data_IF_597296836924
#
_entry.id   IF_597296836924
#
_cell.length_a   1.000
_cell.length_b   1.000
_cell.length_c   1.000
_cell.angle_alpha   90.00
_cell.angle_beta   90.00
_cell.angle_gamma   90.00
#
_symmetry.space_group_name_H-M   'P 1'
#
loop_
_entity.id
_entity.type
_entity.pdbx_description
1 polymer ?
#
# COMPACT_ATOMS: atom_id res chain seq x y z
N UNK A 1 -7.78 -9.52 6.14
CA UNK A 1 -8.16 -8.91 4.73
C UNK A 1 -10.25 -8.78 5.26
N UNK A 2 -11.19 -7.97 5.36
CA UNK A 2 -12.69 -7.51 5.38
C UNK A 2 -13.08 -7.47 4.47
N UNK A 3 -14.14 -8.07 4.72
CA UNK A 3 -15.35 -8.17 3.36
C UNK A 3 -17.05 -7.76 4.18
N UNK A 4 -17.68 -7.39 3.70
CA UNK A 4 -19.42 -7.38 3.74
C UNK A 4 -19.56 -9.06 4.29
N UNK A 5 -20.90 -9.08 5.72
CA UNK A 5 -20.93 -10.44 5.80
C UNK A 5 -22.37 -10.65 5.13
N UNK A 6 -23.11 -10.36 3.97
CA UNK A 6 -23.90 -10.65 2.73
C UNK A 6 -23.36 -10.24 1.60
N UNK A 7 -23.85 -10.89 0.44
CA UNK A 7 -23.52 -10.73 -0.98
C UNK A 7 -24.30 -9.34 -1.24
N UNK A 8 -23.56 -8.48 -2.31
CA UNK A 8 -24.26 -6.97 -2.27
C UNK A 8 -26.09 -7.25 -3.39
N UNK A 9 -26.34 -5.92 -2.87
CA UNK A 9 -28.04 -6.63 -3.02
C UNK A 9 -28.52 -7.06 -2.88
N UNK A 10 -28.28 -8.16 -1.44
CA UNK A 10 -29.12 -9.27 -0.79
C UNK A 10 -30.11 -8.59 0.64
N UNK A 11 -29.20 -7.29 0.77
CA UNK A 11 -30.02 -6.82 2.03
C UNK A 11 -30.01 -5.70 1.96
N UNK A 12 -30.77 -4.86 2.68
CA UNK A 12 -30.69 -3.44 2.85
C UNK A 12 -30.75 -3.02 4.28
N UNK A 13 -29.91 -1.90 4.65
CA UNK A 13 -29.71 -1.14 7.05
C UNK A 13 -30.76 -1.08 7.20
N UNK A 14 -31.40 -1.75 8.13
CA UNK A 14 -32.57 -1.78 8.64
C UNK A 14 -32.53 -0.67 10.26
N UNK A 15 -30.86 -1.13 10.83
CA UNK A 15 -30.63 -0.03 11.85
C UNK A 15 -29.31 0.14 12.14
N UNK A 16 -28.79 1.32 12.01
CA UNK A 16 -27.33 1.64 12.51
C UNK A 16 -26.72 1.48 13.69
N UNK A 17 -25.30 1.93 13.90
CA UNK A 17 -24.94 2.26 14.90
C UNK A 17 -24.96 2.87 16.09
N UNK A 18 -25.69 3.66 17.27
CA UNK A 18 -26.32 5.30 17.65
C UNK A 18 -27.67 4.84 18.22
N UNK A 19 -27.65 6.52 18.73
CA UNK A 19 -28.94 6.37 19.36
C UNK A 19 -30.33 6.12 18.73
N UNK A 20 -31.12 5.80 19.21
CA UNK A 20 -33.02 5.13 18.82
C UNK A 20 -33.78 5.40 19.62
N UNK A 21 -34.75 5.09 19.36
CA UNK A 21 -35.44 5.48 20.32
C UNK A 21 -35.58 3.77 20.88
N UNK A 22 -35.63 4.38 22.43
CA UNK A 22 -35.60 2.90 23.27
C UNK A 22 -34.12 2.70 23.58
N UNK A 23 -32.82 3.16 23.24
CA UNK A 23 -31.57 3.44 23.71
C UNK A 23 -30.69 3.14 22.50
N UNK A 24 -29.48 2.83 23.59
CA UNK A 24 -27.66 2.97 22.33
C UNK A 24 -27.98 1.83 21.34
N UNK A 25 -28.37 1.45 20.16
CA UNK A 25 -27.83 -0.07 19.41
C UNK A 25 -26.36 0.25 19.00
N UNK A 26 -25.90 -1.01 19.83
CA UNK A 26 -24.26 -0.96 19.57
C UNK A 26 -23.71 -2.41 18.58
N UNK A 27 -24.81 -2.20 17.21
CA UNK A 27 -24.20 -3.35 16.34
C UNK A 27 -24.75 -2.51 14.82
N UNK A 28 -24.64 -3.17 13.91
CA UNK A 28 -25.24 -2.83 12.75
C UNK A 28 -26.85 -3.64 12.25
N UNK A 29 -27.77 -3.39 11.99
CA UNK A 29 -28.51 -4.39 11.81
C UNK A 29 -28.58 -4.45 9.96
N UNK A 30 -28.64 -5.86 9.46
CA UNK A 30 -28.70 -6.14 7.55
C UNK A 30 -29.68 -6.84 7.49
N UNK A 31 -31.36 -6.07 6.92
CA UNK A 31 -32.30 -6.77 7.06
C UNK A 31 -32.17 -7.81 5.94
N UNK A 32 -32.49 -8.90 5.72
CA UNK A 32 -32.57 -9.87 4.82
C UNK A 32 -33.45 -10.62 4.43
N UNK A 33 -33.46 -11.57 3.18
CA UNK A 33 -34.50 -12.40 3.50
C UNK A 33 -34.32 -13.50 4.56
N UNK A 34 -34.95 -14.10 5.16
CA UNK A 34 -34.65 -15.28 5.93
C UNK A 34 -33.99 -16.74 5.60
N UNK A 35 -33.22 -17.16 5.84
CA UNK A 35 -32.12 -18.36 5.07
C UNK A 35 -31.24 -17.71 4.25
N UNK A 36 -31.08 -16.91 4.52
CA UNK A 36 -30.40 -15.49 3.36
C UNK A 36 -28.85 -15.88 3.82
N UNK A 37 -27.45 -16.69 3.14
CA UNK A 37 -26.51 -17.17 3.53
C UNK A 37 -25.57 -15.66 4.15
N UNK A 38 -24.87 -16.00 5.53
CA UNK A 38 -23.68 -14.41 5.86
C UNK A 38 -22.44 -15.35 6.26
N UNK A 39 -21.56 -14.50 5.80
CA UNK A 39 -20.49 -14.84 5.69
C UNK A 39 -19.66 -14.57 6.58
N UNK A 40 -17.96 -14.63 7.15
CA UNK A 40 -17.42 -14.32 8.22
C UNK A 40 -16.84 -13.10 7.61
N UNK A 41 -16.87 -11.85 7.99
CA UNK A 41 -16.26 -10.75 7.71
C UNK A 41 -14.52 -10.28 7.84
N UNK A 42 -14.17 -11.42 8.87
CA UNK A 42 -13.06 -11.44 8.46
C UNK A 42 -12.66 -12.96 9.10
N UNK A 43 -11.69 -12.75 8.54
CA UNK A 43 -10.91 -14.58 9.13
C UNK A 43 -10.14 -14.57 10.70
N UNK A 44 -10.36 -15.70 10.83
CA UNK A 44 -10.38 -15.74 12.55
C UNK A 44 -10.87 -17.47 13.58
N UNK A 45 -10.80 -17.37 14.23
CA UNK A 45 -11.30 -18.65 15.15
C UNK A 45 -12.56 -18.15 16.14
N UNK A 46 -13.72 -19.34 16.00
CA UNK A 46 -14.99 -19.14 16.45
C UNK A 46 -14.45 -19.22 18.38
N UNK A 47 -15.03 -18.05 19.19
CA UNK A 47 -14.94 -18.14 20.34
C UNK A 47 -16.16 -19.03 20.99
N UNK A 48 -17.19 -17.73 20.14
CA UNK A 48 -18.70 -18.58 20.71
C UNK A 48 -19.48 -19.05 19.71
N UNK A 49 -20.42 -19.50 19.79
CA UNK A 49 -21.71 -20.11 18.95
C UNK A 49 -22.39 -20.78 19.68
N UNK A 50 -23.61 -20.59 19.22
CA UNK A 50 -25.02 -21.58 20.04
C UNK A 50 -25.73 -19.96 20.51
N UNK A 51 -26.69 -20.92 21.42
CA UNK A 51 -27.91 -19.56 22.18
C UNK A 51 -26.96 -18.59 23.30
N UNK A 52 -27.42 -17.13 23.37
CA UNK A 52 -27.45 -16.75 23.70
C UNK A 52 -28.39 -15.41 23.69
N UNK A 53 -28.53 -14.85 25.14
CA UNK A 53 -29.62 -13.79 25.54
C UNK A 53 -29.65 -12.86 24.62
N UNK A 54 -30.82 -12.82 24.19
CA UNK A 54 -31.24 -11.00 23.00
C UNK A 54 -30.98 -11.79 21.99
N UNK A 55 -30.08 -12.44 21.44
CA UNK A 55 -30.16 -12.94 20.03
C UNK A 55 -30.43 -14.29 19.81
N UNK A 56 -30.91 -15.09 20.36
CA UNK A 56 -31.30 -16.80 20.10
C UNK A 56 -30.77 -17.17 20.38
N UNK A 57 -29.65 -17.18 18.96
CA UNK A 57 -28.31 -17.79 18.61
C UNK A 57 -27.22 -16.75 17.94
N UNK A 58 -26.32 -17.04 17.93
CA UNK A 58 -25.22 -16.29 17.66
C UNK A 58 -23.99 -17.16 16.86
N UNK A 59 -23.40 -16.53 16.44
CA UNK A 59 -21.68 -16.72 16.05
C UNK A 59 -20.76 -15.46 16.77
N UNK A 60 -19.62 -15.87 17.45
CA UNK A 60 -18.37 -15.07 17.59
C UNK A 60 -17.20 -15.75 17.04
N UNK A 61 -16.95 -14.86 16.24
CA UNK A 61 -15.02 -15.14 15.69
C UNK A 61 -14.08 -13.88 16.11
N UNK A 62 -13.30 -14.38 16.65
CA UNK A 62 -11.98 -13.28 17.18
C UNK A 62 -10.82 -13.40 16.20
N UNK A 63 -10.73 -12.26 15.51
CA UNK A 63 -9.72 -12.14 14.35
C UNK A 63 -8.51 -12.07 15.20
N UNK A 64 -7.19 -13.25 14.89
CA UNK A 64 -5.98 -13.03 15.10
C UNK A 64 -5.57 -12.46 13.81
N UNK A 65 -5.96 -11.75 12.84
CA UNK A 65 -5.30 -11.07 11.73
C UNK A 65 -4.93 -9.53 11.90
N UNK A 66 -4.02 -9.03 10.93
CA UNK A 66 -2.94 -7.96 11.35
C UNK A 66 -4.27 -7.09 10.83
N UNK A 67 -5.16 -6.61 10.30
CA UNK A 67 -5.99 -5.50 10.33
C UNK A 67 -6.54 -5.26 11.53
N UNK A 68 -6.75 -6.32 12.67
CA UNK A 68 -6.58 -6.08 13.73
C UNK A 68 -7.15 -6.66 14.87
N UNK A 69 -6.60 -7.14 16.09
CA UNK A 69 -7.09 -7.77 17.21
C UNK A 69 -8.25 -7.87 17.55
N UNK A 70 -9.58 -8.13 16.57
CA UNK A 70 -10.94 -7.96 16.94
C UNK A 70 -11.83 -8.84 16.79
N UNK A 71 -13.22 -9.09 17.74
CA UNK A 71 -13.99 -9.77 17.46
C UNK A 71 -15.42 -9.08 16.65
N UNK A 72 -16.10 -10.27 16.26
CA UNK A 72 -16.92 -10.03 15.56
C UNK A 72 -18.14 -11.14 15.64
N UNK A 73 -19.56 -10.36 16.49
CA UNK A 73 -20.67 -10.95 16.70
C UNK A 73 -21.85 -11.21 15.46
N UNK A 74 -21.87 -12.07 14.99
CA UNK A 74 -23.06 -11.94 13.59
C UNK A 74 -24.47 -12.86 14.85
N UNK A 75 -25.60 -11.91 14.99
CA UNK A 75 -26.58 -12.67 15.70
C UNK A 75 -27.80 -12.94 14.96
N UNK A 76 -29.01 -13.57 15.74
CA UNK A 76 -30.42 -13.53 15.12
C UNK A 76 -30.77 -14.93 14.32
N UNK A 77 -29.43 -15.97 13.91
CA UNK A 77 -30.31 -17.07 13.15
C UNK A 77 -30.29 -18.01 13.90
N UNK A 78 -31.44 -19.31 13.37
CA UNK A 78 -31.85 -20.00 13.75
C UNK A 78 -31.34 -20.64 14.46
N UNK A 79 -30.07 -21.30 13.42
CA UNK A 79 -29.20 -22.71 13.71
C UNK A 79 -27.93 -22.15 13.74
N UNK A 80 -27.36 -21.56 14.25
CA UNK A 80 -26.20 -21.33 14.45
C UNK A 80 -24.87 -22.50 13.80
N UNK A 81 -25.23 -23.59 14.17
CA UNK A 81 -24.61 -25.09 13.57
C UNK A 81 -24.60 -25.45 12.23
N UNK A 82 -25.18 -25.07 11.84
CA UNK A 82 -26.45 -25.48 10.02
C UNK A 82 -24.88 -25.23 9.24
N UNK A 83 -23.70 -24.73 9.33
CA UNK A 83 -22.50 -24.92 8.60
C UNK A 83 -21.47 -25.70 9.24
N UNK A 84 -21.94 -26.74 10.10
CA UNK A 84 -20.72 -27.54 11.16
C UNK A 84 -19.63 -26.77 11.63
N UNK A 85 -20.03 -25.79 11.93
CA UNK A 85 -18.74 -24.87 12.89
C UNK A 85 -19.28 -24.55 14.24
N UNK A 86 -18.03 -24.83 15.10
CA UNK A 86 -17.82 -25.43 16.62
C UNK A 86 -17.30 -24.41 17.30
N UNK A 87 -16.56 -24.15 18.66
CA UNK A 87 -15.98 -23.38 19.21
C UNK A 87 -14.38 -23.78 18.87
N UNK A 88 -13.19 -22.86 18.42
CA UNK A 88 -12.07 -23.17 17.75
C UNK A 88 -12.41 -23.52 16.54
N UNK A 89 -13.13 -23.52 15.70
CA UNK A 89 -13.19 -23.64 14.20
C UNK A 89 -12.34 -22.35 13.63
N UNK A 90 -11.69 -22.45 12.95
CA UNK A 90 -10.95 -21.70 11.98
C UNK A 90 -11.75 -21.34 10.73
N UNK A 91 -11.99 -20.06 10.40
CA UNK A 91 -12.74 -19.57 9.24
C UNK A 91 -11.95 -18.42 8.36
N UNK A 92 -12.03 -18.27 7.26
CA UNK A 92 -11.41 -17.38 6.37
C UNK A 92 -12.63 -16.24 6.16
N UNK A 93 -12.14 -14.77 5.89
CA UNK A 93 -12.79 -14.13 5.73
C UNK A 93 -13.50 -14.62 4.34
N UNK A 94 -14.99 -13.84 4.08
CA UNK A 94 -15.63 -14.43 2.87
C UNK A 94 -16.37 -15.61 3.22
N UNK A 95 -15.95 -16.94 3.92
CA UNK A 95 -16.32 -17.80 4.48
C UNK A 95 -17.65 -17.77 4.85
N UNK A 96 -18.74 -19.14 4.03
CA UNK A 96 -19.93 -19.12 4.62
C UNK A 96 -19.75 -19.45 6.10
N UNK A 97 -20.73 -19.21 7.23
CA UNK A 97 -20.33 -19.34 8.70
C UNK A 97 -22.05 -19.47 8.90
N UNK A 98 -23.01 -19.10 8.43
CA UNK A 98 -25.05 -18.77 8.73
C UNK A 98 -25.63 -18.88 7.77
N UNK A 99 -26.83 -18.19 8.39
CA UNK A 99 -27.73 -18.03 7.35
C UNK A 99 -28.77 -17.13 8.36
N UNK A 100 -29.30 -16.34 7.67
CA UNK A 100 -30.14 -14.99 8.12
C UNK A 100 -30.99 -15.60 8.99
N UNK A 101 -31.76 -15.13 10.05
CA UNK A 101 -32.66 -15.99 10.73
C UNK A 101 -33.50 -14.45 11.36
N UNK A 102 -34.57 -14.79 12.30
CA UNK A 102 -35.40 -13.61 13.27
C UNK A 102 -35.46 -14.47 14.68
N UNK A 103 -34.47 -15.13 15.10
CA UNK A 103 -34.92 -15.83 16.32
C UNK A 103 -33.88 -14.54 17.27
N UNK A 104 -34.44 -14.89 18.76
CA UNK A 104 -34.61 -13.88 20.14
C UNK A 104 -35.51 -12.60 20.21
N UNK A 105 -34.71 -11.64 20.36
CA UNK A 105 -35.55 -9.88 20.37
C UNK A 105 -35.73 -9.50 19.13
N UNK A 106 -35.13 -10.59 18.20
CA UNK A 106 -35.48 -9.81 16.43
C UNK A 106 -37.27 -9.42 16.57
N UNK A 107 -37.64 -8.57 15.52
CA UNK A 107 -38.90 -8.01 15.42
C UNK A 107 -38.41 -8.68 13.98
N UNK A 108 -37.74 -8.89 13.14
CA UNK A 108 -38.12 -9.57 11.62
C UNK A 108 -36.58 -10.00 11.06
N UNK A 109 -36.54 -10.81 9.75
CA UNK A 109 -35.20 -11.81 9.57
C UNK A 109 -34.48 -10.51 9.16
N UNK A 110 -33.40 -10.23 9.85
CA UNK A 110 -31.72 -9.63 9.57
C UNK A 110 -31.05 -10.33 10.14
N UNK A 111 -29.57 -9.78 9.48
CA UNK A 111 -28.03 -9.89 10.44
C UNK A 111 -27.75 -9.34 11.25
N UNK A 112 -27.76 -9.02 12.52
CA UNK A 112 -27.02 -8.32 13.42
C UNK A 112 -25.75 -8.32 13.53
N UNK A 113 -24.77 -7.70 13.28
CA UNK A 113 -23.44 -7.66 14.07
C UNK A 113 -23.05 -6.85 14.47
N UNK A 114 -22.13 -6.97 15.53
CA UNK A 114 -21.38 -5.95 17.04
C UNK A 114 -19.99 -6.23 16.71
N UNK A 115 -18.81 -5.01 16.21
CA UNK A 115 -17.44 -5.36 15.91
C UNK A 115 -17.18 -4.66 17.10
N UNK A 116 -15.72 -5.51 17.78
CA UNK A 116 -15.20 -5.21 19.59
C UNK A 116 -13.83 -4.79 18.31
N UNK A 117 -13.49 -3.67 19.16
CA UNK A 117 -12.39 -3.24 18.61
C UNK A 117 -11.50 -3.72 19.26
N UNK A 118 -10.92 -4.49 20.11
CA UNK A 118 -10.32 -5.58 20.92
C UNK A 118 -10.71 -6.72 21.26
N UNK A 119 -10.65 -8.04 21.52
CA UNK A 119 -11.24 -9.08 21.65
C UNK A 119 -12.42 -8.96 22.34
N UNK A 120 -13.11 -10.48 23.04
CA UNK A 120 -14.97 -10.26 23.37
C UNK A 120 -15.00 -9.35 24.78
N UNK A 121 -15.65 -8.40 24.56
CA UNK A 121 -16.15 -7.71 25.87
C UNK A 121 -15.17 -6.23 25.78
N UNK A 122 -14.59 -5.84 24.64
CA UNK A 122 -13.79 -4.94 25.23
C UNK A 122 -14.81 -2.92 24.10
N UNK A 123 -14.10 -2.40 23.62
CA UNK A 123 -14.74 -1.33 23.06
C UNK A 123 -15.96 -1.76 21.97
N UNK A 124 -16.81 -1.24 22.08
CA UNK A 124 -17.85 -1.34 20.64
C UNK A 124 -17.46 -0.48 19.62
N UNK A 125 -17.54 -0.59 18.24
CA UNK A 125 -16.99 0.10 17.09
C UNK A 125 -18.00 0.35 16.16
N UNK A 126 -18.56 1.72 15.70
CA UNK A 126 -19.36 1.36 14.44
C UNK A 126 -18.62 0.34 13.43
N UNK A 127 -20.45 -0.91 12.94
CA UNK A 127 -19.37 -1.66 12.24
C UNK A 127 -19.38 -0.73 10.73
N UNK A 128 -20.68 0.00 10.51
CA UNK A 128 -20.47 0.81 8.82
C UNK A 128 -19.03 1.19 8.82
N UNK A 129 -18.61 2.41 9.62
CA UNK A 129 -17.38 2.64 9.61
C UNK A 129 -16.11 1.62 9.14
N UNK A 130 -16.30 0.33 9.82
CA UNK A 130 -15.53 -0.91 10.32
C UNK A 130 -15.10 -1.85 8.60
N UNK A 131 -16.50 -1.28 8.13
CA UNK A 131 -16.74 -1.99 6.88
C UNK A 131 -16.62 -1.28 5.80
N UNK A 132 -16.33 0.25 5.60
CA UNK A 132 -16.73 0.78 4.69
C UNK A 132 -15.41 0.68 3.61
N UNK A 133 -15.42 0.52 2.47
CA UNK A 133 -14.80 0.40 1.21
C UNK A 133 -14.30 -1.04 1.33
N UNK A 134 -14.85 -1.97 1.82
CA UNK A 134 -14.77 -3.64 1.99
C UNK A 134 -15.50 -4.32 0.63
N UNK A 135 -15.09 -5.37 -0.13
CA UNK A 135 -15.38 -6.19 -0.70
C UNK A 135 -16.94 -6.78 0.00
N UNK A 136 -17.20 -7.58 -1.38
CA UNK A 136 -18.70 -8.74 -1.05
C UNK A 136 -18.13 -10.35 -1.23
N UNK A 137 -18.80 -10.99 -0.27
CA UNK A 137 -18.65 -12.43 -0.64
C UNK A 137 -18.94 -13.17 -1.63
N UNK A 138 -18.19 -13.71 -2.32
CA UNK A 138 -18.30 -14.39 -3.66
C UNK A 138 -18.31 -13.30 -4.77
N UNK A 139 -17.66 -12.25 -4.97
CA UNK A 139 -17.41 -11.36 -5.92
C UNK A 139 -16.07 -12.09 -6.14
N UNK A 140 -16.58 -12.67 -6.98
CA UNK A 140 -14.77 -13.29 -8.08
C UNK A 140 -14.12 -12.07 -9.14
N UNK A 141 -12.57 -11.97 -8.60
CA UNK A 141 -12.20 -11.18 -9.27
C UNK A 141 -12.12 -11.59 -10.77
N UNK A 142 -13.09 -11.27 -11.80
CA UNK A 142 -12.85 -11.53 -13.24
C UNK A 142 -12.60 -9.91 -13.68
N UNK A 143 -11.25 -10.06 -14.00
CA UNK A 143 -10.98 -9.02 -15.11
C UNK A 143 -11.45 -8.62 -16.04
N UNK A 144 -11.79 -7.05 -16.37
CA UNK A 144 -12.28 -5.89 -17.31
C UNK A 144 -13.68 -6.01 -17.46
N UNK A 145 -13.73 -4.80 -18.32
CA UNK A 145 -13.41 -3.51 -18.24
C UNK A 145 -13.56 -2.19 -17.23
N UNK A 146 -12.63 -1.43 -16.86
CA UNK A 146 -12.95 0.26 -16.06
C UNK A 146 -14.26 0.92 -15.85
N UNK A 147 -15.04 1.15 -14.83
CA UNK A 147 -15.60 1.86 -14.96
C UNK A 147 -14.85 3.11 -13.65
N UNK A 148 -14.25 3.93 -13.88
CA UNK A 148 -13.54 4.84 -12.76
C UNK A 148 -14.59 4.78 -11.49
N UNK A 149 -13.51 4.45 -10.41
CA UNK A 149 -13.48 5.54 -8.69
C UNK A 149 -11.99 6.03 -9.06
N UNK A 150 -11.78 7.58 -8.65
CA UNK A 150 -11.04 8.08 -8.18
C UNK A 150 -9.13 7.72 -7.87
N UNK A 151 -8.30 6.86 -9.01
CA UNK A 151 -7.10 6.54 -8.43
C UNK A 151 -6.69 8.29 -8.21
N UNK A 152 -6.27 8.36 -7.00
CA UNK A 152 -5.26 8.81 -6.61
C UNK A 152 -3.80 7.48 -7.33
N UNK A 153 -3.57 7.91 -8.63
CA UNK A 153 -2.62 6.94 -9.32
C UNK A 153 -1.65 6.95 -8.84
N UNK A 154 -1.39 5.43 -8.17
CA UNK A 154 0.24 5.05 -7.21
C UNK A 154 0.75 5.68 -8.33
N UNK A 155 1.97 6.40 -8.44
CA UNK A 155 2.69 7.15 -9.44
C UNK A 155 3.38 5.88 -10.06
N UNK A 156 3.35 5.71 -11.11
CA UNK A 156 4.53 4.73 -11.32
C UNK A 156 6.05 4.96 -11.36
N UNK A 157 7.12 4.47 -10.09
CA UNK A 157 8.06 5.07 -9.89
C UNK A 157 9.32 4.45 -10.69
N UNK A 158 8.75 3.90 -11.61
CA UNK A 158 10.27 3.74 -12.53
C UNK A 158 10.56 5.05 -13.56
N UNK A 159 11.67 5.08 -13.07
CA UNK A 159 12.51 6.38 -13.35
C UNK A 159 13.35 6.15 -14.62
N UNK A 160 13.55 5.09 -15.48
CA UNK A 160 13.94 5.20 -16.33
C UNK A 160 13.77 3.47 -16.90
N UNK A 161 14.29 2.92 -18.47
CA UNK A 161 13.89 1.74 -19.05
C UNK A 161 15.12 1.31 -19.40
N UNK A 162 15.61 0.18 -19.27
CA UNK A 162 16.77 -0.91 -20.13
C UNK A 162 16.59 -1.90 -20.21
N UNK A 163 16.44 -2.56 -20.91
CA UNK A 163 15.30 -4.07 -21.31
C UNK A 163 16.76 -4.57 -21.46
N UNK A 164 16.85 -6.11 -20.78
CA UNK A 164 17.73 -7.10 -20.88
C UNK A 164 17.33 -8.30 -21.66
N UNK A 165 17.97 -8.91 -22.80
CA UNK A 165 18.18 -9.71 -23.75
C UNK A 165 17.68 -11.04 -23.05
N UNK A 166 17.87 -11.30 -21.49
CA UNK A 166 18.14 -12.29 -20.82
C UNK A 166 16.31 -12.31 -20.03
N UNK A 167 15.95 -13.46 -20.14
CA UNK A 167 13.95 -13.54 -20.05
C UNK A 167 13.54 -14.98 -19.43
N UNK A 168 13.24 -15.39 -19.01
CA UNK A 168 12.52 -16.79 -18.87
C UNK A 168 11.06 -17.17 -19.92
N UNK A 169 11.14 -17.86 -20.26
CA UNK A 169 10.24 -18.57 -21.64
C UNK A 169 9.43 -19.28 -20.61
N UNK A 170 7.62 -18.83 -20.54
CA UNK A 170 6.73 -19.67 -19.90
C UNK A 170 5.08 -18.62 -19.91
N UNK A 171 4.35 -19.51 -19.69
CA UNK A 171 3.26 -19.19 -18.78
C UNK A 171 3.80 -17.84 -18.14
N UNK A 172 2.71 -16.99 -17.66
CA UNK A 172 2.87 -15.86 -16.67
C UNK A 172 1.77 -15.90 -15.72
N UNK A 173 1.91 -16.29 -14.34
CA UNK A 173 0.76 -16.06 -13.29
C UNK A 173 0.99 -15.44 -12.23
N UNK A 174 1.50 -14.46 -11.82
CA UNK A 174 1.97 -13.28 -11.13
C UNK A 174 0.78 -13.79 -9.51
N UNK A 175 1.37 -14.07 -8.54
CA UNK A 175 1.01 -13.98 -7.23
C UNK A 175 2.03 -12.96 -6.08
N UNK A 176 3.01 -12.81 -6.14
CA UNK A 176 4.32 -12.19 -5.79
C UNK A 176 4.70 -11.02 -6.36
N UNK A 177 5.11 -10.45 -5.43
CA UNK A 177 6.37 -9.16 -4.91
C UNK A 177 7.73 -9.48 -4.84
N UNK A 178 8.41 -10.09 -6.02
CA UNK A 178 9.83 -11.04 -4.84
C UNK A 178 10.78 -10.00 -4.82
N UNK A 179 11.19 -9.38 -3.50
CA UNK A 179 12.26 -9.02 -3.00
C UNK A 179 13.45 -10.00 -3.25
N UNK A 180 14.47 -9.07 -3.62
CA UNK A 180 15.67 -10.04 -3.89
C UNK A 180 17.17 -8.55 -3.17
N UNK A 181 18.10 -9.39 -2.64
CA UNK A 181 19.27 -8.41 -2.59
C UNK A 181 20.31 -8.51 -3.72
N UNK A 182 21.30 -7.58 -3.93
CA UNK A 182 22.41 -7.84 -4.70
C UNK A 182 23.31 -9.05 -4.61
N UNK A 183 23.64 -8.74 -3.16
CA UNK A 183 25.09 -9.26 -3.06
C UNK A 183 25.98 -8.44 -3.21
N UNK A 184 26.40 -7.36 -3.64
CA UNK A 184 27.46 -6.50 -4.08
C UNK A 184 27.38 -5.31 -4.08
N UNK A 185 28.12 -3.87 -4.20
CA UNK A 185 28.41 -2.78 -3.80
C UNK A 185 27.65 -1.49 -5.15
N UNK A 186 27.22 -2.36 -6.16
CA UNK A 186 27.10 -1.75 -7.34
C UNK A 186 25.56 -0.48 -7.14
N UNK A 187 25.50 0.30 -7.76
CA UNK A 187 24.15 1.15 -8.22
C UNK A 187 23.34 0.61 -9.06
N UNK A 188 22.16 1.21 -9.06
CA UNK A 188 20.95 0.32 -9.94
C UNK A 188 21.41 0.69 -11.59
N UNK A 189 22.24 1.59 -11.92
CA UNK A 189 22.77 1.91 -13.08
C UNK A 189 24.01 0.90 -13.48
N UNK A 190 24.98 1.21 -12.38
CA UNK A 190 25.78 -0.09 -12.97
C UNK A 190 25.46 -1.91 -12.94
N UNK A 191 24.53 -2.35 -12.34
CA UNK A 191 24.04 -3.25 -11.82
C UNK A 191 23.49 -3.86 -13.47
N UNK A 192 22.60 -2.63 -13.60
CA UNK A 192 21.24 -2.38 -15.57
C UNK A 192 22.35 -2.84 -15.79
N UNK A 193 23.72 -1.95 -16.44
CA UNK A 193 24.52 -2.46 -17.56
C UNK A 193 24.73 -3.57 -17.52
N UNK A 194 25.33 -4.38 -16.73
CA UNK A 194 25.64 -5.72 -16.36
C UNK A 194 24.45 -6.59 -17.01
N UNK A 195 23.11 -6.71 -16.22
CA UNK A 195 21.90 -7.32 -16.44
C UNK A 195 21.39 -7.34 -18.15
N UNK A 196 21.84 -6.27 -18.60
CA UNK A 196 21.50 -5.90 -20.23
C UNK A 196 22.78 -6.31 -21.36
N UNK A 197 23.52 -6.72 -20.67
CA UNK A 197 24.89 -7.98 -21.65
C UNK A 197 23.82 -9.02 -22.02
N UNK A 198 24.18 -9.61 -23.07
CA UNK A 198 24.11 -11.19 -23.72
C UNK A 198 24.30 -12.54 -22.68
N UNK A 199 25.55 -11.97 -21.65
CA UNK A 199 26.32 -12.97 -20.86
C UNK A 199 26.08 -12.85 -19.46
N UNK A 200 24.84 -11.73 -19.23
CA UNK A 200 24.09 -11.81 -17.47
C UNK A 200 23.38 -13.17 -17.70
N UNK A 201 23.77 -14.13 -17.02
CA UNK A 201 22.90 -15.71 -16.29
C UNK A 201 21.96 -14.78 -15.62
N UNK A 202 21.24 -13.96 -15.24
CA UNK A 202 20.36 -13.66 -14.31
C UNK A 202 19.80 -12.38 -15.26
N UNK A 203 18.44 -12.40 -14.56
CA UNK A 203 17.40 -11.39 -14.87
C UNK A 203 16.80 -10.65 -13.90
N UNK A 204 15.90 -9.36 -13.64
CA UNK A 204 14.66 -9.25 -13.02
C UNK A 204 13.69 -8.47 -13.67
N UNK A 205 12.66 -8.02 -13.31
CA UNK A 205 11.81 -7.11 -13.78
C UNK A 205 12.20 -5.67 -13.20
N UNK A 206 12.60 -5.30 -12.63
CA UNK A 206 13.12 -4.13 -11.98
C UNK A 206 14.25 -3.93 -10.86
N UNK A 207 15.13 -2.89 -11.28
CA UNK A 207 16.18 -3.02 -9.81
C UNK A 207 16.23 -1.32 -9.42
N UNK A 208 16.33 -1.25 -8.20
CA UNK A 208 15.94 -0.12 -7.30
C UNK A 208 17.16 0.42 -6.29
N UNK A 209 17.71 1.37 -6.17
CA UNK A 209 18.62 1.51 -5.61
C UNK A 209 18.10 3.77 -4.65
N UNK A 210 18.69 4.26 -4.05
CA UNK A 210 18.28 5.16 -3.75
C UNK A 210 18.32 6.36 -4.12
N UNK A 211 18.42 6.68 -5.38
CA UNK A 211 18.18 7.24 -6.70
C UNK A 211 17.94 7.37 -7.80
N UNK A 212 17.33 5.77 -8.21
CA UNK A 212 16.05 5.30 -9.40
C UNK A 212 16.40 3.98 -9.64
N UNK A 213 14.62 3.97 -10.27
CA UNK A 213 14.23 2.44 -10.59
C UNK A 213 13.91 2.42 -12.15
N UNK A 214 15.04 1.90 -12.26
CA UNK A 214 15.09 0.93 -13.61
C UNK A 214 13.77 -0.26 -13.91
N UNK A 215 13.10 -0.02 -15.42
CA UNK A 215 12.80 -1.43 -15.88
C UNK A 215 14.16 -2.19 -16.64
N UNK A 216 13.85 -3.22 -16.28
CA UNK A 216 14.94 -4.19 -16.90
C UNK A 216 14.45 -4.90 -17.37
N UNK A 217 13.10 -5.88 -17.62
CA UNK A 217 12.15 -6.79 -17.98
C UNK A 217 10.98 -6.12 -17.82
N UNK A 218 10.26 -6.89 -18.68
CA UNK A 218 8.93 -5.95 -19.05
C UNK A 218 8.03 -6.60 -17.68
N UNK A 219 7.23 -5.86 -17.20
CA UNK A 219 5.96 -6.40 -16.49
C UNK A 219 5.19 -7.51 -17.36
N UNK A 220 4.58 -7.73 -18.18
CA UNK A 220 4.32 -8.96 -18.73
C UNK A 220 5.05 -9.92 -19.30
N UNK A 221 6.52 -10.05 -18.88
CA UNK A 221 7.49 -10.78 -19.37
C UNK A 221 8.27 -11.54 -17.90
N UNK A 222 8.52 -12.86 -17.96
CA UNK A 222 9.15 -13.38 -16.74
C UNK A 222 10.95 -13.17 -16.73
N UNK A 223 11.65 -12.53 -15.55
CA UNK A 223 12.76 -12.38 -15.84
C UNK A 223 13.75 -13.63 -15.30
N UNK A 224 14.49 -14.14 -15.46
CA UNK A 224 15.44 -15.23 -14.59
C UNK A 224 15.67 -14.72 -13.58
N UNK A 225 15.33 -14.53 -12.08
CA UNK A 225 15.36 -14.47 -10.97
C UNK A 225 15.33 -15.99 -10.28
N UNK A 226 14.57 -16.25 -9.77
CA UNK A 226 14.24 -17.64 -8.66
C UNK A 226 13.75 -18.78 -9.30
N UNK A 227 14.42 -18.92 -10.19
CA UNK A 227 14.22 -20.51 -10.83
C UNK A 227 12.66 -20.66 -10.93
N UNK A 228 11.88 -21.68 -10.20
CA UNK A 228 10.14 -22.23 -10.27
C UNK A 228 9.50 -20.81 -10.19
N UNK A 229 10.09 -19.51 -9.44
CA UNK A 229 9.41 -18.49 -9.10
C UNK A 229 9.16 -17.56 -10.43
N UNK A 230 10.08 -17.57 -11.34
CA UNK A 230 10.12 -16.69 -12.18
C UNK A 230 9.13 -16.41 -12.98
N UNK A 231 7.82 -17.30 -13.18
CA UNK A 231 6.67 -17.13 -13.51
C UNK A 231 5.75 -16.45 -12.73
N UNK A 232 6.04 -16.81 -11.53
CA UNK A 232 5.15 -16.46 -10.62
C UNK A 232 5.42 -14.68 -9.56
N UNK A 233 6.38 -14.15 -9.96
CA UNK A 233 6.80 -12.95 -9.90
C UNK A 233 7.06 -11.93 -10.10
N UNK A 234 6.80 -11.24 -9.96
CA UNK A 234 7.30 -9.54 -9.89
C UNK A 234 8.73 -9.44 -9.67
N UNK A 235 9.61 -9.58 -10.09
CA UNK A 235 11.12 -9.72 -9.34
C UNK A 235 12.11 -8.17 -9.36
N UNK A 236 11.85 -7.88 -8.23
CA UNK A 236 12.46 -6.60 -7.97
C UNK A 236 13.73 -6.53 -6.89
N UNK A 237 14.97 -6.11 -7.69
CA UNK A 237 16.01 -6.51 -7.31
C UNK A 237 16.78 -5.00 -6.88
N UNK A 238 17.37 -4.85 -5.41
CA UNK A 238 17.86 -3.38 -4.41
C UNK A 238 19.27 -3.59 -5.01
N UNK A 239 19.77 -2.98 -5.63
CA UNK A 239 21.24 -2.72 -5.97
C UNK A 239 21.92 -2.15 -4.87
N UNK A 240 23.15 -2.66 -4.89
CA UNK A 240 24.17 -2.17 -3.81
C UNK A 240 23.61 -2.70 -2.33
N UNK A 241 23.51 -3.72 -2.25
CA UNK A 241 22.69 -4.46 -0.65
C UNK A 241 23.20 -5.73 -0.60
N UNK A 242 23.06 -5.95 0.69
CA UNK A 242 23.18 -7.23 0.66
C UNK A 242 22.44 -8.22 2.18
N UNK A 243 22.39 -9.17 2.14
CA UNK A 243 21.74 -10.32 2.99
C UNK A 243 21.58 -10.20 3.92
N UNK A 244 23.63 -9.69 4.15
CA UNK A 244 23.94 -9.66 5.62
C UNK A 244 23.93 -8.62 6.38
N UNK A 245 23.14 -7.33 5.58
CA UNK A 245 22.98 -6.71 6.30
C UNK A 245 21.46 -6.49 7.59
N UNK A 246 22.16 -5.52 8.58
CA UNK A 246 21.56 -6.00 9.98
C UNK A 246 20.16 -4.64 9.67
N UNK A 247 19.47 -4.80 10.32
CA UNK A 247 17.97 -3.64 10.27
C UNK A 247 18.27 -2.34 9.82
N UNK A 248 19.12 -2.24 11.39
CA UNK A 248 19.75 -0.82 11.13
C UNK A 248 20.15 -0.14 10.15
N UNK A 249 20.97 -0.99 9.18
CA UNK A 249 21.83 -0.26 7.90
C UNK A 249 21.00 0.22 7.06
N UNK A 250 19.54 -0.71 6.95
CA UNK A 250 18.22 -0.88 6.02
C UNK A 250 18.02 0.41 6.48
N UNK A 251 17.78 0.92 7.46
CA UNK A 251 17.24 2.24 8.17
C UNK A 251 17.79 3.32 7.96
N UNK A 252 19.22 3.23 7.79
CA UNK A 252 19.81 4.52 7.67
C UNK A 252 19.84 5.00 6.19
N UNK A 253 19.54 6.34 7.45
CA UNK A 253 19.25 7.92 6.25
C UNK A 253 20.94 8.52 6.15
N UNK A 254 22.04 8.22 6.25
CA UNK A 254 23.09 9.16 6.49
C UNK A 254 23.72 8.46 5.34
N UNK A 255 23.81 9.19 4.54
CA UNK A 255 24.46 9.06 2.93
C UNK A 255 26.01 9.52 2.46
N UNK A 256 26.72 9.99 3.18
CA UNK A 256 28.30 10.19 3.39
C UNK A 256 28.92 9.01 2.83
N UNK A 257 28.57 7.87 3.03
CA UNK A 257 29.62 6.63 2.80
C UNK A 257 28.54 6.52 0.89
N UNK A 258 27.68 7.75 0.31
CA UNK A 258 27.18 7.57 -0.74
C UNK A 258 26.35 7.30 -1.54
N UNK A 259 25.27 6.38 -0.51
CA UNK A 259 23.69 5.45 -0.38
C UNK A 259 23.05 5.78 0.58
N UNK A 260 21.55 6.16 0.85
CA UNK A 260 20.70 6.04 1.29
C UNK A 260 19.72 5.26 1.77
N UNK A 261 20.18 4.11 2.06
CA UNK A 261 19.41 3.04 2.47
C UNK A 261 17.81 3.15 2.94
N UNK A 262 17.72 3.99 4.02
CA UNK A 262 16.62 4.61 4.28
C UNK A 262 15.64 4.55 2.70
N UNK A 263 16.16 5.72 2.44
CA UNK A 263 15.66 6.35 0.75
C UNK A 263 15.03 4.64 -0.32
N UNK A 264 16.29 3.92 -0.26
CA UNK A 264 16.27 2.92 -1.30
C UNK A 264 14.97 2.17 -0.21
N UNK A 265 14.85 1.99 0.60
CA UNK A 265 13.93 1.15 1.25
C UNK A 265 12.59 1.52 0.70
N UNK A 266 12.32 3.10 1.04
CA UNK A 266 11.33 3.93 0.73
C UNK A 266 11.11 3.92 -0.82
N UNK A 267 12.01 3.65 -1.53
CA UNK A 267 11.93 3.50 -2.88
C UNK A 267 11.35 2.12 -3.75
N UNK A 268 11.94 1.39 -2.88
CA UNK A 268 11.32 0.22 -3.32
C UNK A 268 9.81 -0.41 -2.68
N UNK A 269 9.58 0.57 -1.68
CA UNK A 269 8.03 0.29 -0.96
C UNK A 269 7.40 1.01 -2.17
N UNK A 270 7.60 1.94 -2.75
CA UNK A 270 6.53 2.77 -3.77
C UNK A 270 6.50 1.99 -4.70
N UNK A 271 7.30 1.22 -5.20
CA UNK A 271 7.25 0.11 -6.39
C UNK A 271 6.39 -1.41 -6.03
N UNK A 272 6.72 -1.55 -4.73
CA UNK A 272 5.57 -2.90 -4.11
C UNK A 272 4.43 -2.21 -4.42
N UNK A 273 3.96 -1.10 -3.96
CA UNK A 273 2.77 -0.25 -4.03
C UNK A 273 2.48 0.05 -4.82
N UNK A 274 2.86 0.14 -6.19
CA UNK A 274 2.53 0.35 -7.58
C UNK A 274 2.42 -0.86 -8.13
N UNK A 275 3.22 -1.92 -7.60
CA UNK A 275 3.05 -3.44 -8.42
C UNK A 275 1.77 -4.07 -7.75
N UNK A 276 1.81 -3.83 -6.40
CA UNK A 276 0.58 -4.96 -5.64
C UNK A 276 -0.80 -3.75 -6.26
N UNK A 277 -0.81 -2.20 -6.18
CA UNK A 277 -2.13 -2.17 -7.00
C UNK A 277 -2.57 -2.46 -8.43
N UNK A 278 -1.31 -2.37 -9.79
CA UNK A 278 -1.38 -2.77 -11.11
C UNK A 278 -1.58 -4.45 -11.21
N UNK A 279 -1.58 -4.93 -10.22
CA UNK A 279 -1.59 -6.58 -10.08
C UNK A 279 -2.89 -7.45 -9.41
N UNK A 280 -3.25 -6.87 -8.37
CA UNK A 280 -4.32 -7.01 -7.39
C UNK A 280 -3.68 -7.67 -6.19
N UNK A 281 -2.62 -7.71 -6.02
CA UNK A 281 -1.64 -8.04 -4.99
C UNK A 281 -1.93 -7.72 -3.41
N UNK A 282 -2.37 -8.02 -2.56
CA UNK A 282 -2.81 -7.76 -1.16
C UNK A 282 -0.87 -7.17 -0.92
N UNK A 283 -0.61 -6.10 -0.07
CA UNK A 283 0.39 -5.65 0.54
C UNK A 283 0.71 -6.07 1.86
N UNK A 284 1.00 -7.59 1.76
CA UNK A 284 1.43 -8.05 2.93
C UNK A 284 2.69 -8.87 3.15
N UNK A 285 3.58 -9.33 3.85
CA UNK A 285 4.51 -10.05 4.21
C UNK A 285 3.99 -11.63 4.04
N UNK A 286 4.43 -12.78 3.06
CA UNK A 286 3.64 -14.01 2.76
C UNK A 286 4.88 -14.92 3.29
N UNK A 287 5.86 -14.74 3.34
CA UNK A 287 7.58 -15.19 3.34
C UNK A 287 7.62 -15.65 4.78
N UNK A 288 8.62 -16.03 4.96
CA UNK A 288 8.98 -17.06 6.01
C UNK A 288 9.31 -18.43 6.24
N UNK A 289 8.20 -18.62 5.71
CA UNK A 289 8.15 -20.55 4.96
C UNK A 289 7.45 -20.37 3.61
N UNK A 290 7.64 -21.28 2.67
CA UNK A 290 7.02 -21.21 1.26
C UNK A 290 6.17 -20.52 1.76
N UNK A 291 5.48 -19.56 0.29
CA UNK A 291 4.73 -18.76 0.23
C UNK A 291 3.22 -19.30 -0.86
N UNK A 292 2.04 -19.26 0.09
CA UNK A 292 1.16 -19.98 -0.32
C UNK A 292 0.07 -18.76 -0.64
N UNK A 293 0.21 -17.67 -0.77
CA UNK A 293 -1.03 -16.95 -0.77
C UNK A 293 -0.19 -15.79 -1.39
N UNK A 294 -0.93 -14.76 -2.29
CA UNK A 294 -0.39 -13.71 -2.99
C UNK A 294 0.19 -12.57 -1.86
N UNK A 295 1.32 -12.09 -2.63
CA UNK A 295 1.55 -10.89 -1.09
C UNK A 295 2.84 -10.50 -1.79
N UNK A 296 4.13 -10.28 -0.90
CA UNK A 296 4.96 -9.70 -0.91
C UNK A 296 6.16 -10.54 -0.35
N UNK A 297 7.50 -11.37 -0.77
CA UNK A 297 8.11 -12.11 -0.21
C UNK A 297 9.47 -12.12 -0.83
N UNK A 298 10.39 -12.81 -0.22
CA UNK A 298 11.94 -12.85 -0.28
C UNK A 298 11.97 -14.12 -1.36
N UNK A 299 13.47 -14.00 -2.29
CA UNK A 299 13.82 -15.60 -2.86
C UNK A 299 14.15 -16.32 -1.53
N UNK A 300 14.57 -16.48 -0.37
CA UNK A 300 14.64 -17.26 0.01
C UNK A 300 13.93 -17.93 0.64
N UNK A 301 12.14 -17.51 0.76
CA UNK A 301 11.21 -18.04 1.09
C UNK A 301 11.32 -19.02 0.31
N UNK A 302 11.12 -18.92 -0.73
CA UNK A 302 11.17 -20.20 -1.68
C UNK A 302 11.92 -22.03 -1.30
N UNK A 303 13.13 -21.27 -0.76
CA UNK A 303 13.90 -22.63 -0.46
C UNK A 303 14.54 -22.89 -1.88
N UNK A 304 14.40 -24.65 -1.41
CA UNK A 304 15.28 -25.40 -2.65
C UNK A 304 14.41 -25.38 -4.16
N UNK A 305 13.13 -25.27 -3.48
CA UNK A 305 12.01 -24.44 -4.89
C UNK A 305 12.53 -23.48 -5.73
N UNK A 306 12.99 -22.55 -5.30
CA UNK A 306 13.35 -21.11 -5.78
C UNK A 306 15.02 -21.40 -6.18
N UNK A 307 15.67 -21.91 -5.66
CA UNK A 307 17.14 -22.15 -5.74
C UNK A 307 18.15 -22.14 -4.37
N UNK A 308 17.60 -22.08 -3.40
CA UNK A 308 18.75 -22.48 -1.99
C UNK A 308 18.66 -21.13 -1.87
N UNK A 309 18.81 -20.04 -2.68
CA UNK A 309 19.01 -18.47 -2.29
C UNK A 309 18.77 -18.07 -0.90
N UNK A 310 19.34 -17.28 -0.35
CA UNK A 310 19.02 -16.83 1.04
C UNK A 310 18.83 -15.04 1.44
N UNK A 311 18.84 -14.53 0.18
CA UNK A 311 18.32 -12.75 0.32
C UNK A 311 16.72 -12.71 -0.22
N UNK A 312 16.26 -11.52 0.24
CA UNK A 312 16.94 -10.94 1.41
C UNK A 312 17.08 -11.26 2.73
N UNK A 313 18.04 -10.98 3.13
CA UNK A 313 18.19 -11.67 4.81
C UNK A 313 17.62 -11.54 6.18
N UNK A 314 18.09 -12.81 7.10
CA UNK A 314 17.18 -12.90 8.07
C UNK A 314 16.55 -11.46 8.92
N UNK A 315 17.70 -10.23 8.31
CA UNK A 315 17.34 -8.85 9.60
C UNK A 315 16.65 -8.11 8.29
N UNK A 316 16.26 -8.26 7.36
CA UNK A 316 15.55 -7.48 5.94
C UNK A 316 13.90 -6.97 7.00
N UNK A 317 13.86 -5.76 7.12
CA UNK A 317 13.17 -4.90 7.95
C UNK A 317 11.65 -4.72 6.91
N UNK A 318 10.97 -6.33 6.32
CA UNK A 318 9.65 -6.09 6.49
C UNK A 318 8.04 -5.61 6.92
N UNK A 319 8.48 -5.47 7.94
CA UNK A 319 7.25 -4.27 8.27
C UNK A 319 7.52 -3.22 8.06
N UNK A 320 8.67 -2.22 7.85
CA UNK A 320 9.04 -1.68 7.34
C UNK A 320 9.00 -0.93 5.63
N UNK A 321 9.28 -2.13 4.76
CA UNK A 321 8.56 -2.08 3.60
C UNK A 321 7.31 -2.02 3.68
N UNK A 322 6.64 -2.76 4.32
CA UNK A 322 5.06 -2.99 3.92
C UNK A 322 4.36 -2.09 4.75
N UNK A 323 4.74 -1.51 5.74
CA UNK A 323 4.58 -0.52 5.98
C UNK A 323 4.50 0.85 5.31
N UNK A 324 5.70 1.39 4.85
CA UNK A 324 5.64 2.38 3.75
C UNK A 324 4.83 1.83 2.86
N UNK A 325 5.12 0.70 2.04
CA UNK A 325 3.79 0.91 1.01
C UNK A 325 2.68 0.65 1.14
N UNK A 326 2.11 0.26 1.90
CA UNK A 326 0.93 0.20 2.51
C UNK A 326 0.19 1.59 2.95
N UNK A 327 1.24 2.90 3.39
CA UNK A 327 0.95 4.26 3.82
C UNK A 327 1.01 4.95 2.03
N UNK A 328 1.79 4.58 1.22
CA UNK A 328 1.98 4.81 -0.15
C UNK A 328 0.53 4.30 -0.99
N UNK A 329 0.23 3.12 -1.08
CA UNK A 329 -1.79 2.89 -1.37
C UNK A 329 -2.49 3.81 -0.93
N UNK A 330 -2.13 4.15 0.49
CA UNK A 330 -3.47 4.99 0.73
C UNK A 330 -3.29 6.44 0.97
N UNK A 331 -2.15 6.83 -0.17
CA UNK A 331 -1.90 8.32 -0.56
C UNK A 331 -1.76 9.43 0.46
N UNK A 332 -0.48 8.31 1.20
CA UNK A 332 0.37 9.10 2.13
C UNK A 332 1.09 9.67 1.83
N UNK A 333 1.52 11.07 2.62
CA UNK A 333 2.12 11.93 1.97
C UNK A 333 3.63 12.36 1.98
N UNK A 334 4.24 10.25 2.35
CA UNK A 334 5.54 10.25 1.87
C UNK A 334 5.92 10.42 0.73
N UNK A 335 5.06 10.16 -0.90
CA UNK A 335 6.09 10.28 -1.41
C UNK A 335 6.24 12.12 -2.48
N UNK A 336 6.10 12.73 -0.90
CA UNK A 336 6.97 13.94 -1.62
C UNK A 336 8.31 14.07 -1.16
N UNK A 337 8.44 12.77 0.15
CA UNK A 337 9.75 12.69 0.35
C UNK A 337 11.02 11.84 -0.28
N UNK A 338 10.11 11.31 -1.81
CA UNK A 338 10.47 10.90 -2.76
C UNK A 338 10.91 10.96 -3.84
N UNK A 339 10.48 12.39 -4.47
CA UNK A 339 10.67 13.09 -5.55
C UNK A 339 12.49 13.02 -6.00
N UNK A 340 12.99 13.33 -6.65
CA UNK A 340 14.22 13.22 -7.16
C UNK A 340 14.54 14.61 -7.20
N UNK A 341 15.08 15.47 -6.98
CA UNK A 341 15.50 16.96 -6.90
C UNK A 341 14.87 17.38 -8.66
N UNK A 342 15.22 16.04 -9.62
CA UNK A 342 14.70 16.34 -10.85
C UNK A 342 13.09 16.58 -10.97
N UNK A 343 12.30 15.56 -10.13
CA UNK A 343 10.73 15.50 -10.41
C UNK A 343 10.25 16.81 -9.28
N UNK A 344 10.76 17.44 -8.53
CA UNK A 344 10.71 18.38 -7.58
C UNK A 344 10.82 19.33 -8.31
N UNK A 345 11.79 19.24 -9.72
CA UNK A 345 11.93 20.40 -10.25
C UNK A 345 10.76 20.36 -11.33
N UNK A 346 10.69 19.43 -12.01
CA UNK A 346 9.34 18.93 -13.07
C UNK A 346 8.03 19.43 -12.23
N UNK A 347 7.78 19.26 -10.98
CA UNK A 347 6.90 19.72 -10.41
C UNK A 347 6.70 21.01 -10.24
N UNK A 348 7.87 21.94 -9.81
CA UNK A 348 7.51 22.78 -9.50
C UNK A 348 7.62 23.69 -11.18
N UNK A 349 8.35 23.12 -12.47
CA UNK A 349 8.04 23.84 -13.67
C UNK A 349 6.59 23.67 -14.20
N UNK A 350 5.58 22.26 -13.38
CA UNK A 350 4.21 22.11 -14.09
C UNK A 350 3.38 22.85 -13.48
N UNK A 351 3.73 22.96 -12.31
CA UNK A 351 2.76 23.78 -10.72
C UNK A 351 2.95 25.27 -11.54
N UNK A 352 4.01 25.94 -11.72
CA UNK A 352 4.51 27.33 -12.86
C UNK A 352 3.87 27.68 -14.28
N UNK A 353 3.71 26.81 -14.70
CA UNK A 353 2.80 26.28 -16.29
C UNK A 353 1.63 26.11 -15.90
N UNK A 354 1.18 25.64 -15.29
CA UNK A 354 -0.72 25.59 -14.98
C UNK A 354 -0.92 26.63 -14.17
N UNK A 355 0.15 27.48 -12.88
CA UNK A 355 -0.67 28.90 -12.43
C UNK A 355 -0.09 30.19 -13.43
N UNK A 356 1.01 30.14 -14.39
CA UNK A 356 1.33 31.57 -15.19
C UNK A 356 0.71 31.21 -16.36
N UNK A 357 0.16 30.28 -17.00
CA UNK A 357 -0.74 30.08 -17.99
C UNK A 357 0.47 30.40 -19.41
N UNK A 358 -0.07 30.45 -20.57
CA UNK A 358 0.96 30.02 -21.58
C UNK A 358 1.67 31.97 -21.62
N UNK A 359 3.06 31.88 -21.33
CA UNK A 359 3.64 33.21 -21.33
C UNK A 359 3.08 33.99 -22.88
N UNK A 360 2.05 34.48 -22.80
CA UNK A 360 1.84 35.43 -23.72
C UNK A 360 0.43 36.49 -23.54
N UNK A 361 -0.45 36.26 -22.53
CA UNK A 361 -1.65 37.18 -22.04
C UNK A 361 -2.06 37.76 -21.47
N UNK A 362 -1.62 38.71 -20.92
CA UNK A 362 -2.17 40.32 -20.38
C UNK A 362 -3.19 40.07 -19.22
N UNK A 363 -3.17 38.92 -18.43
CA UNK A 363 -3.65 39.18 -17.30
C UNK A 363 -2.62 39.36 -15.68
N UNK A 364 -2.90 40.44 -15.03
CA UNK A 364 -2.65 41.05 -14.19
C UNK A 364 -1.29 40.34 -13.45
N UNK A 365 -0.02 41.13 -13.24
CA UNK A 365 1.42 40.35 -13.43
C UNK A 365 1.71 39.72 -12.45
N UNK A 366 1.95 38.32 -12.36
CA UNK A 366 2.04 37.50 -11.17
C UNK A 366 3.96 37.88 -11.73
N UNK A 367 4.61 38.15 -12.07
CA UNK A 367 5.86 38.70 -12.49
C UNK A 367 6.17 39.89 -12.03
N UNK A 368 5.18 40.88 -11.22
CA UNK A 368 5.74 42.01 -10.51
C UNK A 368 5.64 41.37 -8.95
N UNK A 369 5.41 40.43 -8.93
CA UNK A 369 5.21 39.52 -7.08
C UNK A 369 6.19 38.93 -7.11
N UNK A 370 6.96 38.90 -8.24
CA UNK A 370 8.07 37.56 -8.24
C UNK A 370 9.45 38.34 -8.82
N UNK A 371 9.59 39.73 -9.55
CA UNK A 371 10.44 40.37 -9.42
C UNK A 371 10.47 41.72 -9.42
N UNK A 372 9.84 42.33 -8.34
CA UNK A 372 9.26 43.52 -7.91
C UNK A 372 8.70 44.65 -8.88
N UNK A 373 8.41 43.93 -9.98
CA UNK A 373 7.73 45.44 -10.90
C UNK A 373 9.21 46.41 -11.64
N UNK A 374 8.42 46.87 -12.18
CA UNK A 374 8.94 48.20 -12.82
C UNK A 374 9.55 49.21 -11.97
N UNK A 375 8.94 49.24 -10.39
CA UNK A 375 9.71 49.76 -9.81
C UNK A 375 9.82 48.56 -8.56
N UNK A 376 11.30 48.47 -8.40
CA UNK A 376 11.75 47.74 -7.15
C UNK A 376 11.74 48.73 -6.12
N UNK A 377 11.24 48.05 -5.17
CA UNK A 377 10.99 48.52 -3.40
C UNK A 377 9.30 49.18 -2.85
N UNK A 378 8.53 48.55 -4.17
CA UNK A 378 7.51 48.80 -3.88
C UNK A 378 6.51 48.33 -2.88
N UNK A 379 7.04 47.03 -2.24
CA UNK A 379 6.46 45.46 -1.51
C UNK A 379 7.41 44.91 -0.55
N UNK A 380 7.14 44.98 0.17
CA UNK A 380 7.85 44.27 1.20
C UNK A 380 8.10 42.72 0.97
N UNK A 381 9.27 42.15 1.29
CA UNK A 381 9.38 40.60 1.11
C UNK A 381 8.75 39.95 1.87
N UNK A 382 8.88 38.53 2.25
CA UNK A 382 8.28 37.97 3.31
C UNK A 382 9.02 38.15 4.35
N UNK A 383 8.39 38.20 5.52
CA UNK A 383 8.58 38.48 6.67
C UNK A 383 9.66 37.43 7.18
N UNK A 384 9.04 35.99 7.36
CA UNK A 384 9.35 34.54 7.56
C UNK A 384 10.41 34.54 6.69
N UNK A 385 11.44 35.20 5.62
CA UNK A 385 12.39 34.66 5.10
C UNK A 385 13.64 35.90 4.97
N UNK A 386 13.14 37.11 6.48
CA UNK A 386 13.67 37.98 6.31
C UNK A 386 13.73 39.51 5.04
N UNK A 387 11.97 39.21 5.32
CA UNK A 387 12.18 40.50 4.26
C UNK A 387 12.43 40.39 2.92
N UNK A 388 12.89 39.42 2.47
CA UNK A 388 13.22 38.68 1.50
C UNK A 388 12.02 38.30 0.00
N UNK A 389 12.25 38.45 -1.48
CA UNK A 389 11.65 37.98 -2.19
C UNK A 389 11.52 36.67 -2.63
N UNK A 390 11.02 35.64 -3.25
CA UNK A 390 11.51 34.70 -3.58
C UNK A 390 12.51 34.35 -4.55
N UNK A 391 12.69 34.49 -5.28
CA UNK A 391 14.04 35.32 -6.21
C UNK A 391 14.89 35.11 -5.38
N UNK A 392 15.32 36.08 -4.48
CA UNK A 392 16.79 36.32 -2.96
C UNK A 392 16.33 35.16 -2.50
N UNK A 393 15.37 34.43 -1.99
CA UNK A 393 15.55 33.43 -0.74
C UNK A 393 16.00 32.05 -2.15
N UNK A 394 16.24 32.15 -3.13
CA UNK A 394 16.30 30.63 -4.28
C UNK A 394 17.66 31.10 -4.13
N UNK A 395 18.40 32.39 -4.19
CA UNK A 395 19.56 32.54 -4.89
C UNK A 395 20.11 31.97 -4.01
N UNK A 396 19.34 33.12 -2.81
CA UNK A 396 20.33 32.82 -1.39
C UNK A 396 20.77 30.98 -0.98
N UNK A 397 19.78 30.19 -1.06
CA UNK A 397 19.60 29.12 -0.87
C UNK A 397 20.39 28.12 -2.10
N UNK A 398 20.88 28.22 -3.03
CA UNK A 398 21.54 27.76 -4.32
C UNK A 398 23.06 28.21 -4.15
N UNK A 399 23.28 29.26 -3.55
CA UNK A 399 24.53 29.73 -3.41
C UNK A 399 24.79 29.04 -2.33
N UNK A 400 23.99 29.11 -0.91
CA UNK A 400 24.63 28.04 0.27
C UNK A 400 24.71 26.67 0.35
N UNK A 401 23.73 26.23 -0.79
CA UNK A 401 24.22 24.59 -1.82
C UNK A 401 25.46 24.54 -2.32
N UNK A 402 26.03 25.41 -2.83
CA UNK A 402 27.51 25.23 -3.60
C UNK A 402 26.87 25.10 -5.57
N UNK A 403 25.71 25.99 -5.55
CA UNK A 403 24.96 24.99 -6.69
C UNK A 403 26.20 26.45 -8.04
N UNK A 404 26.96 25.93 -8.88
CA UNK A 404 27.73 26.97 -9.36
C UNK A 404 27.09 27.96 -10.08
N UNK A 405 28.01 29.35 -10.10
CA UNK A 405 27.54 30.55 -10.52
C UNK A 405 26.33 30.87 -10.03
N UNK A 406 25.72 30.95 -8.57
CA UNK A 406 25.10 31.27 -7.62
C UNK A 406 25.34 32.41 -7.05
N UNK A 407 24.79 33.50 -6.46
CA UNK A 407 24.63 33.91 -5.06
C UNK A 407 24.18 34.44 -4.33
N UNK A 408 24.10 34.39 -2.88
CA UNK A 408 23.03 35.43 -2.54
C UNK A 408 22.80 36.90 -3.20
N UNK A 409 21.72 37.09 -3.50
CA UNK A 409 21.42 38.74 -3.91
C UNK A 409 21.55 39.67 -3.16
N UNK A 410 21.56 39.47 -2.36
CA UNK A 410 21.75 40.83 -0.87
C UNK A 410 22.67 40.91 -0.06
N UNK A 411 23.74 39.78 -0.09
CA UNK A 411 24.84 39.76 0.49
C UNK A 411 25.59 40.62 0.27
N UNK A 412 25.68 41.87 1.51
CA UNK A 412 26.27 42.89 1.27
C UNK A 412 25.86 44.14 1.20
N UNK A 413 24.52 43.85 1.03
CA UNK A 413 23.94 45.47 0.86
C UNK A 413 22.93 45.59 2.21
N UNK A 414 23.06 46.39 2.87
CA UNK A 414 22.98 46.68 4.51
C UNK A 414 21.16 47.48 4.21
#
# INVERSE_FOLDING_TARGET
MRVYPLKKGTYSISSGFGLRDGGFHYGLDFAAKDGTPFYACQGGTVQYIGGADGYGQWIVIDSDDDEGAGCVEYGHMWDAFATGLKVGSKVAAGQLIGYVGSNGGSTGPHLHITVWERGYGGTRIDPAKWLAGRGFPGETTSSTPAKEAPMAAIPNPVTRTQISPNRHSGGRDVDWIVIHTQEGSGTAASITNYLCTPAAQVSYNAVCDDRETVLVVPWDQNPWSAMNANTRGDHILMAGSFAAWKRDKWLEPDARDGKNEDLQLTRTAALVAWRCAVRDIPIRYVGGKFPTAPGVCGHRDFGQWGGGHTDPGPNFPWDELISRATSIYNGGKDWLAMATMAEVEALIYKCLKVYVGPIGSDVKDIRQQLTGGRNAGEYGGFEQGGNRTLYDLVAAEAAKSGVPNTRDTLEGKK
#
